data_IF_681568696977
#
_entry.id   IF_681568696977
#
_cell.length_a   1.000
_cell.length_b   1.000
_cell.length_c   1.000
_cell.angle_alpha   90.00
_cell.angle_beta   90.00
_cell.angle_gamma   90.00
#
_symmetry.space_group_name_H-M   'P 1'
#
loop_
_entity.id
_entity.type
_entity.pdbx_description
1 polymer ?
#
# COMPACT_ATOMS: atom_id res chain seq x y z
N UNK A 1 -18.87 26.60 32.31
CA UNK A 1 -19.48 27.43 31.20
C UNK A 1 -17.76 27.50 30.96
N UNK A 2 -17.11 27.64 29.65
CA UNK A 2 -18.13 27.63 28.45
C UNK A 2 -17.01 27.16 27.14
N UNK A 3 -17.20 26.11 26.37
CA UNK A 3 -16.24 25.45 25.46
C UNK A 3 -16.25 26.50 24.14
N UNK A 4 -14.99 27.11 23.70
CA UNK A 4 -14.64 27.36 22.92
C UNK A 4 -14.74 26.45 21.62
N UNK A 5 -15.80 26.72 21.15
CA UNK A 5 -16.70 26.06 19.28
C UNK A 5 -15.36 26.91 18.21
N UNK A 6 -14.71 26.21 17.64
CA UNK A 6 -13.67 26.68 16.34
C UNK A 6 -14.79 26.92 15.27
N UNK A 7 -14.81 28.20 14.29
CA UNK A 7 -16.12 28.41 13.40
C UNK A 7 -15.73 27.61 12.31
N UNK A 8 -16.02 26.14 11.48
CA UNK A 8 -16.50 25.86 10.96
C UNK A 8 -16.57 26.46 9.24
N UNK A 9 -16.07 26.95 8.73
CA UNK A 9 -15.65 27.11 7.03
C UNK A 9 -16.28 26.29 6.27
N UNK A 10 -17.68 25.82 5.73
CA UNK A 10 -17.79 25.00 5.14
C UNK A 10 -17.54 25.35 4.05
N UNK A 11 -16.48 24.90 2.96
CA UNK A 11 -15.89 25.20 1.31
C UNK A 11 -16.79 24.12 1.27
N UNK A 12 -17.66 25.11 0.31
CA UNK A 12 -18.87 24.54 -0.51
C UNK A 12 -17.58 23.29 -1.75
N UNK A 13 -17.75 22.26 -1.94
CA UNK A 13 -17.28 21.51 -2.46
C UNK A 13 -17.65 21.78 -4.26
N UNK A 14 -16.15 22.54 -4.57
CA UNK A 14 -16.88 22.74 -6.13
C UNK A 14 -16.84 21.21 -7.05
N UNK A 15 -17.97 21.35 -7.49
CA UNK A 15 -18.44 20.16 -8.45
C UNK A 15 -17.45 19.83 -9.03
N UNK A 16 -16.86 18.80 -9.53
CA UNK A 16 -15.53 18.07 -9.85
C UNK A 16 -16.30 18.61 -11.66
N UNK A 17 -15.14 19.54 -11.99
CA UNK A 17 -15.10 19.56 -13.44
C UNK A 17 -15.36 18.37 -14.37
N UNK A 18 -16.04 17.49 -14.89
CA UNK A 18 -16.32 16.94 -15.81
C UNK A 18 -14.71 16.83 -16.72
N UNK A 19 -14.05 15.54 -16.67
CA UNK A 19 -12.47 15.40 -16.90
C UNK A 19 -12.87 16.05 -18.61
N UNK A 20 -12.12 16.48 -18.70
CA UNK A 20 -12.25 17.22 -20.34
C UNK A 20 -11.53 16.06 -21.95
N UNK A 21 -11.17 14.76 -20.82
CA UNK A 21 -10.89 13.24 -21.80
C UNK A 21 -12.51 13.22 -21.96
N UNK A 22 -13.23 12.76 -20.81
CA UNK A 22 -14.63 12.95 -21.55
C UNK A 22 -14.74 12.96 -22.65
N UNK A 23 -15.09 14.78 -22.96
CA UNK A 23 -15.50 15.43 -23.92
C UNK A 23 -14.83 15.13 -25.15
N UNK A 24 -13.17 14.91 -25.10
CA UNK A 24 -12.18 14.11 -26.57
C UNK A 24 -12.94 13.00 -26.95
N UNK A 25 -13.42 12.01 -25.96
CA UNK A 25 -14.11 10.89 -26.36
C UNK A 25 -15.14 10.82 -27.06
N UNK A 26 -16.37 11.75 -26.50
CA UNK A 26 -17.71 12.48 -27.32
C UNK A 26 -17.27 12.76 -28.40
N UNK A 27 -16.22 13.49 -28.76
CA UNK A 27 -16.23 14.63 -29.81
C UNK A 27 -15.47 13.68 -31.16
N UNK A 28 -14.53 12.70 -30.80
CA UNK A 28 -13.99 11.99 -31.59
C UNK A 28 -15.15 11.33 -31.91
N UNK A 29 -16.10 10.25 -31.17
CA UNK A 29 -17.66 9.77 -31.45
C UNK A 29 -18.00 9.95 -32.43
N UNK A 30 -18.67 10.97 -32.22
CA UNK A 30 -19.35 12.21 -33.02
C UNK A 30 -18.72 11.97 -33.83
N UNK A 31 -17.59 12.87 -34.24
CA UNK A 31 -16.91 12.61 -35.69
C UNK A 31 -16.84 11.44 -36.85
N UNK A 32 -16.78 10.04 -35.61
CA UNK A 32 -17.11 8.88 -36.68
C UNK A 32 -18.18 8.98 -37.26
N UNK A 33 -19.55 9.01 -36.19
CA UNK A 33 -21.11 8.96 -36.97
C UNK A 33 -21.46 9.63 -38.07
N UNK A 34 -20.31 11.32 -38.10
CA UNK A 34 -20.56 12.08 -39.12
C UNK A 34 -20.17 11.63 -40.28
N UNK A 35 -18.66 11.24 -39.90
CA UNK A 35 -18.44 10.80 -41.47
C UNK A 35 -18.95 9.58 -42.17
N UNK A 36 -19.63 8.37 -41.17
CA UNK A 36 -20.13 7.78 -41.18
C UNK A 36 -21.27 8.19 -42.20
N UNK A 37 -22.37 9.02 -41.83
CA UNK A 37 -23.73 9.61 -41.96
C UNK A 37 -23.00 9.98 -43.70
N UNK A 38 -21.95 10.96 -43.74
CA UNK A 38 -21.61 11.87 -44.99
C UNK A 38 -21.03 10.39 -45.92
N UNK A 39 -20.86 9.25 -45.38
CA UNK A 39 -20.65 7.94 -46.48
C UNK A 39 -21.70 7.72 -47.01
N UNK A 40 -22.84 7.43 -46.44
CA UNK A 40 -24.38 7.15 -46.41
C UNK A 40 -24.91 8.12 -47.19
N UNK A 41 -25.15 9.67 -46.98
CA UNK A 41 -25.14 10.70 -48.23
C UNK A 41 -24.51 10.47 -49.60
N UNK A 42 -23.79 10.68 -49.50
CA UNK A 42 -22.71 9.77 -51.34
C UNK A 42 -22.95 8.87 -51.97
N UNK A 43 -24.53 8.25 -51.48
CA UNK A 43 -24.80 7.25 -52.03
C UNK A 43 -25.62 7.27 -53.28
N UNK A 44 -26.29 8.83 -53.30
CA UNK A 44 -27.45 9.12 -54.51
C UNK A 44 -27.07 9.90 -55.56
N UNK A 45 -25.84 10.34 -55.62
CA UNK A 45 -25.16 10.81 -56.88
C UNK A 45 -24.24 10.92 -57.57
N UNK A 46 -23.06 9.89 -57.43
CA UNK A 46 -22.45 9.87 -58.24
C UNK A 46 -21.91 8.60 -59.37
N UNK A 47 -20.88 8.92 -60.24
CA UNK A 47 -20.41 7.35 -61.04
C UNK A 47 -19.92 6.45 -60.44
N UNK A 48 -19.92 5.37 -60.58
CA UNK A 48 -19.03 4.13 -60.06
C UNK A 48 -17.62 4.67 -59.69
N UNK A 49 -16.58 5.27 -60.43
CA UNK A 49 -15.44 5.38 -60.09
C UNK A 49 -15.57 6.44 -58.96
N UNK A 50 -16.33 7.36 -58.81
CA UNK A 50 -15.89 8.24 -58.08
C UNK A 50 -16.70 7.49 -56.58
N UNK A 51 -17.67 6.83 -56.31
CA UNK A 51 -17.97 6.13 -55.38
C UNK A 51 -16.79 5.54 -54.71
N UNK A 52 -16.02 4.52 -55.53
CA UNK A 52 -15.23 4.05 -54.87
C UNK A 52 -13.57 4.55 -54.73
N UNK A 53 -13.39 5.98 -55.19
CA UNK A 53 -12.49 6.57 -54.73
C UNK A 53 -12.95 7.37 -52.76
N UNK A 54 -13.97 7.35 -53.03
CA UNK A 54 -14.59 7.79 -52.01
C UNK A 54 -14.75 7.46 -50.80
N UNK A 55 -15.11 6.25 -50.96
CA UNK A 55 -15.04 4.82 -50.06
C UNK A 55 -14.12 4.50 -49.73
N UNK A 56 -12.53 4.88 -50.44
CA UNK A 56 -11.48 4.11 -49.90
C UNK A 56 -11.13 5.24 -49.24
N UNK A 57 -11.40 6.98 -49.76
CA UNK A 57 -10.71 7.83 -48.40
C UNK A 57 -11.33 7.79 -47.85
N UNK A 58 -12.33 7.16 -47.47
CA UNK A 58 -13.40 7.16 -45.81
C UNK A 58 -12.68 5.90 -45.22
N UNK A 59 -12.49 4.73 -45.53
CA UNK A 59 -12.28 3.72 -44.99
C UNK A 59 -10.69 4.38 -44.22
N UNK A 60 -9.79 4.78 -44.98
CA UNK A 60 -8.77 5.10 -44.38
C UNK A 60 -8.60 6.64 -43.33
N UNK A 61 -9.32 7.04 -43.43
CA UNK A 61 -9.67 8.22 -42.56
C UNK A 61 -10.18 7.29 -41.17
N UNK A 62 -11.19 6.42 -41.33
CA UNK A 62 -11.73 5.31 -40.50
C UNK A 62 -10.92 4.35 -39.51
N UNK A 63 -9.81 3.96 -40.17
CA UNK A 63 -8.55 3.49 -39.99
C UNK A 63 -7.40 3.75 -39.34
N UNK A 64 -7.35 5.48 -40.00
CA UNK A 64 -6.60 6.13 -38.90
C UNK A 64 -7.22 6.58 -37.51
N UNK A 65 -8.08 6.99 -37.80
CA UNK A 65 -8.81 7.09 -36.27
C UNK A 65 -8.96 6.05 -35.50
N UNK A 66 -9.18 4.89 -35.63
CA UNK A 66 -9.19 3.55 -35.13
C UNK A 66 -7.69 3.10 -34.52
N UNK A 67 -7.46 3.43 -35.35
CA UNK A 67 -5.49 3.69 -34.88
C UNK A 67 -5.14 4.77 -33.82
N UNK A 68 -5.32 6.21 -34.02
CA UNK A 68 -5.04 7.01 -32.95
C UNK A 68 -6.00 6.72 -31.38
N UNK A 69 -7.13 6.46 -31.64
CA UNK A 69 -8.25 5.70 -30.58
C UNK A 69 -7.19 4.84 -29.63
N UNK A 70 -7.31 4.16 -30.43
CA UNK A 70 -6.45 2.46 -29.87
C UNK A 70 -5.33 2.86 -29.06
N UNK A 71 -4.16 3.84 -29.93
CA UNK A 71 -3.09 4.36 -29.51
C UNK A 71 -3.43 5.51 -28.40
N UNK A 72 -4.03 6.14 -28.23
CA UNK A 72 -4.79 6.86 -26.89
C UNK A 72 -5.00 6.40 -26.00
N UNK A 73 -5.86 5.24 -26.26
CA UNK A 73 -6.73 4.05 -25.13
C UNK A 73 -5.97 3.35 -24.58
N UNK A 74 -4.03 3.04 -25.28
CA UNK A 74 -3.24 1.76 -24.84
C UNK A 74 -2.27 2.91 -24.25
N UNK A 75 -2.24 4.16 -24.36
CA UNK A 75 -1.19 5.50 -23.75
C UNK A 75 -2.00 5.28 -22.58
N UNK A 76 -3.14 6.00 -22.78
CA UNK A 76 -3.51 6.09 -21.12
C UNK A 76 -3.74 4.93 -20.02
N UNK A 77 -4.17 3.53 -20.73
CA UNK A 77 -4.18 2.10 -19.85
C UNK A 77 -2.28 2.24 -18.91
N UNK A 78 -1.63 2.53 -19.92
CA UNK A 78 0.15 2.61 -19.62
C UNK A 78 0.22 4.15 -18.66
N UNK A 79 -0.15 5.23 -18.94
CA UNK A 79 -0.72 6.31 -18.24
C UNK A 79 -0.70 6.21 -16.33
N UNK A 80 -2.05 5.28 -16.64
CA UNK A 80 -2.16 4.85 -15.44
C UNK A 80 -1.65 3.66 -14.55
N UNK A 81 -0.97 3.32 -15.16
CA UNK A 81 -0.14 2.18 -14.48
C UNK A 81 1.08 3.21 -14.15
N UNK A 82 1.33 4.22 -14.55
CA UNK A 82 2.59 5.11 -14.27
C UNK A 82 2.20 6.40 -13.47
N UNK A 83 1.26 6.59 -14.05
CA UNK A 83 0.26 7.96 -12.89
C UNK A 83 0.26 6.96 -11.35
N UNK A 84 0.68 5.73 -10.86
CA UNK A 84 0.03 4.74 -10.07
C UNK A 84 1.13 6.15 -8.63
N UNK A 85 1.66 6.88 -8.76
CA UNK A 85 2.60 7.44 -8.06
C UNK A 85 2.36 8.71 -6.94
N UNK A 86 1.38 9.22 -6.96
CA UNK A 86 0.39 9.93 -5.87
C UNK A 86 -0.73 9.33 -5.44
N UNK A 87 -0.52 8.21 -4.70
CA UNK A 87 -2.01 7.73 -3.94
C UNK A 87 -2.40 8.51 -3.15
N UNK A 88 -4.26 8.78 -3.09
CA UNK A 88 -4.68 8.99 -2.47
C UNK A 88 -4.94 8.36 -1.17
N UNK A 89 -4.23 7.94 -0.19
CA UNK A 89 -4.34 7.29 0.88
C UNK A 89 -5.55 7.51 1.87
N UNK A 90 -6.65 6.99 2.41
CA UNK A 90 -7.60 7.31 3.41
C UNK A 90 -6.95 7.45 4.90
N UNK A 91 -6.03 7.21 5.29
CA UNK A 91 -5.77 6.97 6.32
C UNK A 91 -4.02 6.77 6.19
N UNK A 92 -3.06 6.93 7.36
CA UNK A 92 -1.40 6.48 7.51
C UNK A 92 -1.69 4.56 7.07
N UNK A 93 -2.22 3.81 7.49
CA UNK A 93 -2.36 2.22 6.44
C UNK A 93 -2.33 2.36 5.48
N UNK A 94 -3.14 3.35 4.60
CA UNK A 94 -2.72 3.20 2.69
C UNK A 94 -1.50 3.62 2.41
N UNK A 95 -0.73 4.59 3.21
CA UNK A 95 0.62 4.84 2.81
C UNK A 95 1.87 3.78 3.76
N UNK A 96 1.44 2.66 3.76
CA UNK A 96 2.25 1.68 4.13
C UNK A 96 2.58 0.56 2.65
N UNK A 97 3.74 0.22 2.74
CA UNK A 97 4.51 0.12 1.67
C UNK A 97 4.59 0.89 0.51
N UNK A 98 5.34 -0.08 -0.88
CA UNK A 98 5.84 0.71 -2.18
C UNK A 98 6.55 1.58 -2.11
N UNK A 99 7.35 1.35 -0.75
CA UNK A 99 8.92 1.98 -0.19
C UNK A 99 10.36 2.07 -1.52
N UNK A 100 10.75 3.06 -1.35
CA UNK A 100 11.51 3.00 -2.63
C UNK A 100 12.92 2.24 -2.53
N UNK A 101 13.43 1.33 -3.65
CA UNK A 101 14.44 0.94 -3.63
C UNK A 101 15.61 1.63 -4.25
N UNK A 102 17.12 2.09 -2.99
CA UNK A 102 17.76 3.04 -3.19
C UNK A 102 18.95 2.14 -3.47
N UNK A 103 19.94 2.92 -4.74
CA UNK A 103 21.24 2.19 -5.26
C UNK A 103 22.33 2.93 -4.35
N UNK A 104 23.15 2.13 -3.58
CA UNK A 104 24.27 2.14 -3.01
C UNK A 104 25.56 2.64 -3.12
N UNK A 105 25.52 3.72 -4.28
CA UNK A 105 26.44 3.82 -5.21
C UNK A 105 28.19 3.89 -4.52
N UNK A 106 28.15 4.33 -3.15
CA UNK A 106 29.67 3.83 -2.76
C UNK A 106 29.97 2.40 -2.75
N UNK A 107 28.76 1.89 -2.44
CA UNK A 107 29.34 -0.14 -2.06
C UNK A 107 29.34 -0.27 -3.04
N UNK A 108 28.11 0.10 -4.14
CA UNK A 108 28.13 -0.53 -5.34
C UNK A 108 29.56 -0.51 -6.08
N UNK A 109 30.48 0.40 -5.99
CA UNK A 109 31.72 0.91 -6.47
C UNK A 109 32.64 0.06 -6.09
N UNK A 110 32.84 -0.07 -4.54
CA UNK A 110 33.96 -0.82 -3.81
C UNK A 110 33.78 -2.18 -3.91
N UNK A 111 32.48 -2.62 -4.21
CA UNK A 111 31.87 -4.23 -4.25
C UNK A 111 32.19 -4.62 -5.56
N UNK A 112 31.96 -4.17 -7.12
CA UNK A 112 31.77 -4.11 -8.47
C UNK A 112 30.38 -5.01 -8.50
N UNK A 113 29.51 -4.80 -7.60
CA UNK A 113 27.90 -5.21 -7.72
C UNK A 113 27.32 -4.26 -7.43
N UNK A 114 26.07 -4.62 -8.04
CA UNK A 114 25.00 -3.58 -7.83
C UNK A 114 24.06 -3.49 -6.77
N UNK A 115 24.65 -2.92 -5.35
CA UNK A 115 23.90 -2.92 -4.16
C UNK A 115 22.82 -1.86 -4.20
N UNK A 116 21.59 -3.07 -3.81
CA UNK A 116 20.35 -1.62 -3.48
C UNK A 116 20.08 -1.85 -2.01
N UNK A 117 19.64 -0.82 -1.45
CA UNK A 117 18.44 -0.95 -0.16
C UNK A 117 17.30 -0.63 -0.44
N UNK A 118 16.22 -1.48 0.33
CA UNK A 118 14.85 -1.74 0.57
C UNK A 118 14.72 -0.01 1.30
N UNK A 119 14.34 0.89 1.33
CA UNK A 119 13.80 1.78 2.30
C UNK A 119 12.77 2.04 3.25
N UNK A 120 12.83 0.77 3.61
CA UNK A 120 11.45 0.30 4.88
C UNK A 120 11.50 1.52 6.07
N UNK A 121 12.31 2.54 6.46
CA UNK A 121 12.08 4.19 7.39
C UNK A 121 11.39 4.83 6.99
N UNK A 122 10.85 4.42 5.28
CA UNK A 122 9.80 5.69 4.65
C UNK A 122 8.74 5.39 5.03
N UNK A 123 8.14 3.65 5.39
CA UNK A 123 6.82 4.05 5.90
C UNK A 123 6.42 4.96 6.99
N UNK A 124 5.41 5.36 7.20
CA UNK A 124 4.65 6.21 8.21
C UNK A 124 4.92 6.26 9.58
N UNK A 125 5.18 4.73 10.10
CA UNK A 125 5.59 4.46 11.71
C UNK A 125 6.97 4.12 11.28
N UNK A 126 8.12 4.44 10.94
CA UNK A 126 9.47 5.00 10.57
C UNK A 126 10.04 3.34 10.18
N UNK A 127 9.23 1.97 9.97
CA UNK A 127 9.97 0.53 9.85
C UNK A 127 9.73 0.03 9.09
N UNK A 128 10.13 -1.24 8.89
CA UNK A 128 9.49 -2.40 8.09
C UNK A 128 8.28 -2.76 9.25
N UNK A 129 8.02 -2.87 10.10
CA UNK A 129 6.86 -3.14 11.32
C UNK A 129 5.42 -2.89 10.86
N UNK A 130 5.96 -1.77 9.93
CA UNK A 130 4.30 -1.08 9.74
C UNK A 130 3.93 -1.79 9.05
N UNK A 131 4.23 -2.77 7.70
CA UNK A 131 3.92 -3.79 7.30
C UNK A 131 2.94 -5.04 7.82
N UNK A 132 4.04 -5.38 9.27
CA UNK A 132 3.46 -6.49 10.17
C UNK A 132 1.93 -6.00 10.91
N UNK A 133 2.38 -4.67 11.75
CA UNK A 133 1.46 -4.02 12.06
C UNK A 133 -0.19 -4.19 11.46
N UNK A 134 -0.11 -3.90 9.98
CA UNK A 134 -0.93 -3.75 8.81
C UNK A 134 -1.63 -4.85 8.67
N UNK A 135 -0.90 -5.83 8.51
CA UNK A 135 -1.31 -7.03 7.93
C UNK A 135 -2.36 -8.04 9.13
N UNK A 136 -1.30 -8.30 10.68
CA UNK A 136 -2.23 -8.36 11.54
C UNK A 136 -3.52 -8.05 11.95
N UNK A 137 -3.40 -7.27 11.79
CA UNK A 137 -4.83 -5.91 12.52
C UNK A 137 -6.01 -6.03 10.96
N UNK A 138 -5.15 -6.28 10.15
CA UNK A 138 -6.74 -6.66 9.16
C UNK A 138 -6.80 -8.19 8.96
N UNK A 139 -6.15 -9.07 9.16
CA UNK A 139 -6.68 -10.72 9.25
C UNK A 139 -7.42 -10.71 10.24
N UNK A 140 -6.95 -9.98 11.27
CA UNK A 140 -8.00 -9.91 12.65
C UNK A 140 -9.32 -9.28 12.23
N UNK A 141 -9.22 -8.16 11.54
CA UNK A 141 -10.42 -7.33 11.15
C UNK A 141 -11.40 -8.47 10.36
N UNK A 142 -10.97 -9.20 9.30
CA UNK A 142 -11.44 -9.59 8.25
C UNK A 142 -12.00 -11.13 9.02
N UNK A 143 -11.44 -11.83 10.00
CA UNK A 143 -11.83 -13.06 11.06
C UNK A 143 -12.51 -12.59 11.83
N UNK A 144 -13.39 -11.49 12.23
CA UNK A 144 -13.68 -11.26 13.02
C UNK A 144 -13.51 -11.20 14.65
N UNK A 145 -12.28 -11.63 14.95
CA UNK A 145 -11.73 -11.21 16.00
C UNK A 145 -11.26 -10.29 16.74
N UNK A 146 -10.69 -9.54 16.11
CA UNK A 146 -11.06 -7.58 16.64
C UNK A 146 -12.32 -7.14 15.84
N UNK A 147 -12.85 -6.63 16.84
CA UNK A 147 -14.29 -5.75 16.50
C UNK A 147 -13.52 -3.84 16.42
N UNK A 148 -14.77 -3.60 16.25
CA UNK A 148 -14.45 -1.99 15.84
C UNK A 148 -14.31 -1.14 17.30
N UNK A 149 -13.21 -0.75 17.73
CA UNK A 149 -13.06 -0.91 19.10
C UNK A 149 -13.01 -0.92 19.90
N UNK A 150 -12.22 -2.36 19.57
CA UNK A 150 -11.68 -2.92 20.56
C UNK A 150 -9.69 -2.67 20.67
N UNK A 151 -8.94 -3.84 20.97
CA UNK A 151 -8.05 -3.60 21.94
C UNK A 151 -7.21 -4.85 21.04
N UNK A 152 -5.60 -4.19 20.88
CA UNK A 152 -5.02 -4.83 20.01
C UNK A 152 -3.78 -4.43 21.60
N UNK A 153 -2.88 -5.80 21.83
CA UNK A 153 -2.15 -5.90 22.86
C UNK A 153 -0.95 -6.68 22.38
N UNK A 154 0.02 -6.25 22.40
CA UNK A 154 1.14 -6.76 22.07
C UNK A 154 2.39 -7.03 23.25
N UNK A 155 3.32 -7.31 23.44
CA UNK A 155 4.44 -6.97 24.43
C UNK A 155 5.58 -6.86 23.56
N UNK A 156 5.80 -5.14 23.18
CA UNK A 156 7.11 -4.52 22.22
C UNK A 156 6.76 -3.27 22.81
N UNK A 157 8.09 -2.89 23.16
CA UNK A 157 8.70 -1.22 23.10
C UNK A 157 9.61 -0.98 21.72
N UNK A 158 9.81 -2.09 21.17
CA UNK A 158 10.29 -1.86 19.87
C UNK A 158 9.40 -0.97 18.54
N UNK A 159 9.84 -1.14 17.05
CA UNK A 159 9.52 -0.27 16.40
C UNK A 159 7.92 -1.41 16.08
N UNK A 160 7.91 -2.48 16.03
CA UNK A 160 6.62 -3.15 16.11
C UNK A 160 5.48 -2.07 16.94
N UNK A 161 5.62 -1.74 18.64
CA UNK A 161 5.38 -1.15 18.97
C UNK A 161 4.78 0.42 18.60
N UNK A 162 5.44 0.89 17.39
CA UNK A 162 5.45 2.28 17.15
C UNK A 162 4.37 1.72 16.12
N UNK A 163 4.49 1.21 15.27
CA UNK A 163 3.68 0.77 14.13
C UNK A 163 1.99 -0.31 14.20
N UNK A 164 2.28 -0.78 15.95
CA UNK A 164 0.53 -0.78 16.06
C UNK A 164 0.14 0.58 17.08
N UNK A 165 0.36 1.23 17.29
CA UNK A 165 0.08 2.48 18.13
C UNK A 165 -0.28 3.00 16.95
N UNK A 166 0.27 3.46 15.62
CA UNK A 166 0.01 3.86 14.74
C UNK A 166 -0.99 3.48 13.80
N UNK A 167 -1.20 2.23 13.97
CA UNK A 167 -2.71 1.42 13.32
C UNK A 167 -3.81 1.34 14.07
N UNK A 168 -3.42 1.21 15.10
CA UNK A 168 -4.66 1.51 16.42
C UNK A 168 -5.34 2.47 15.85
N UNK A 169 -4.26 3.71 15.98
CA UNK A 169 -4.94 5.14 15.99
C UNK A 169 -5.85 5.57 14.73
N UNK A 170 -5.09 5.12 13.92
CA UNK A 170 -5.70 5.40 12.51
C UNK A 170 -7.35 4.36 12.29
N UNK A 171 -6.97 3.36 12.70
CA UNK A 171 -8.08 2.56 13.09
C UNK A 171 -9.59 3.05 13.58
N UNK A 172 -9.46 3.35 14.81
CA UNK A 172 -9.77 3.77 16.33
C UNK A 172 -9.91 2.25 16.77
N UNK A 173 -8.66 1.53 17.35
CA UNK A 173 -8.95 0.91 18.20
C UNK A 173 -8.04 1.39 19.28
N UNK A 174 -7.96 0.50 20.87
CA UNK A 174 -7.29 0.69 21.73
C UNK A 174 -5.39 -0.06 21.71
N UNK A 175 -4.53 0.36 21.81
CA UNK A 175 -3.75 -0.26 21.96
C UNK A 175 -3.26 0.00 23.24
N UNK A 176 -2.65 -1.80 23.64
CA UNK A 176 -2.00 -1.57 24.77
C UNK A 176 -0.92 -2.84 24.59
N UNK A 177 0.52 -1.68 24.75
CA UNK A 177 1.86 -2.57 25.19
C UNK A 177 2.19 -2.57 26.31
N UNK A 178 3.01 -4.22 26.36
CA UNK A 178 3.61 -4.86 27.61
C UNK A 178 5.26 -4.41 27.26
N UNK A 179 5.93 -3.59 28.02
CA UNK A 179 7.34 -3.13 27.77
C UNK A 179 7.58 -3.76 29.18
N UNK A 180 9.57 -4.29 28.84
CA UNK A 180 10.03 -4.36 30.18
C UNK A 180 10.57 -2.79 30.29
N UNK A 181 10.73 -2.60 31.94
CA UNK A 181 11.81 -1.20 31.90
C UNK A 181 13.00 -0.78 31.96
N UNK A 182 13.63 -1.74 31.29
CA UNK A 182 15.11 -1.57 30.25
C UNK A 182 14.74 -0.73 29.27
N UNK A 183 13.68 -0.83 28.93
CA UNK A 183 13.16 -0.06 27.47
C UNK A 183 13.36 1.45 26.97
N UNK A 184 13.93 2.07 26.46
CA UNK A 184 14.51 3.83 26.23
C UNK A 184 12.97 4.36 26.54
N UNK A 185 13.29 5.52 27.47
CA UNK A 185 12.64 6.34 27.42
C UNK A 185 11.73 7.33 26.41
N UNK A 186 12.44 7.65 25.17
CA UNK A 186 12.15 8.22 23.86
C UNK A 186 11.39 7.18 23.55
N UNK A 187 11.12 6.09 22.87
CA UNK A 187 10.62 5.00 22.48
C UNK A 187 8.97 4.77 23.34
N UNK A 188 9.04 5.02 24.54
CA UNK A 188 8.11 5.28 25.40
C UNK A 188 7.07 6.40 25.03
N UNK A 189 7.97 7.66 25.23
CA UNK A 189 7.34 8.89 24.49
C UNK A 189 6.88 8.37 23.53
N UNK A 190 7.43 8.16 22.73
CA UNK A 190 6.66 8.12 20.84
C UNK A 190 5.54 7.11 20.89
N UNK A 191 5.39 6.01 21.78
CA UNK A 191 4.24 5.36 21.51
C UNK A 191 3.24 5.80 22.23
N UNK A 192 3.18 6.57 24.15
CA UNK A 192 2.19 7.26 24.42
C UNK A 192 1.72 8.42 23.65
N UNK A 193 3.04 9.49 22.72
CA UNK A 193 2.11 10.47 21.95
C UNK A 193 1.32 9.64 20.94
N UNK A 194 1.62 8.92 20.52
CA UNK A 194 0.80 7.89 19.38
C UNK A 194 -0.59 7.43 20.28
N UNK A 195 -0.90 7.54 21.61
CA UNK A 195 -1.68 7.08 22.19
C UNK A 195 -1.88 5.62 22.37
N UNK A 196 -0.62 5.31 22.47
CA UNK A 196 -0.99 3.42 23.21
C UNK A 196 -0.66 4.13 24.59
N UNK A 197 -1.17 2.96 25.26
CA UNK A 197 -0.76 2.56 26.70
C UNK A 197 -0.06 1.64 26.84
N UNK A 198 0.89 2.25 27.53
CA UNK A 198 2.23 1.05 28.16
C UNK A 198 1.98 0.49 29.61
N UNK A 199 2.02 -1.05 29.52
CA UNK A 199 2.22 -1.58 30.83
C UNK A 199 3.69 -1.87 30.86
N UNK A 200 4.30 -1.25 32.06
CA UNK A 200 5.94 -1.48 32.07
C UNK A 200 5.99 -2.94 33.26
N UNK A 201 6.48 -3.97 32.91
CA UNK A 201 6.93 -5.20 33.53
C UNK A 201 8.02 -5.44 33.87
N UNK A 202 8.72 -5.69 34.85
CA UNK A 202 10.22 -6.33 35.20
C UNK A 202 10.50 -7.09 34.02
N UNK A 203 11.96 -7.14 33.39
CA UNK A 203 12.04 -8.00 32.68
C UNK A 203 12.43 -9.73 32.88
N UNK A 204 12.15 -10.26 32.46
CA UNK A 204 12.10 -11.82 32.67
C UNK A 204 12.39 -12.67 31.62
N UNK A 205 13.25 -13.60 31.88
CA UNK A 205 13.85 -14.84 30.42
C UNK A 205 12.56 -15.52 29.71
N UNK A 206 12.95 -16.27 28.98
CA UNK A 206 11.78 -16.83 27.65
C UNK A 206 10.69 -17.86 28.70
N UNK A 207 11.72 -18.45 29.84
CA UNK A 207 11.01 -19.86 30.44
C UNK A 207 10.09 -19.18 31.82
N UNK A 208 10.02 -17.53 31.94
CA UNK A 208 9.27 -17.34 32.94
C UNK A 208 8.05 -16.87 32.79
N UNK A 209 7.08 -17.34 33.38
CA UNK A 209 5.69 -16.99 33.46
C UNK A 209 5.45 -15.92 33.46
N UNK A 210 6.17 -15.15 33.77
CA UNK A 210 6.19 -13.66 33.82
C UNK A 210 6.43 -12.81 32.65
N UNK A 211 7.33 -13.55 31.79
CA UNK A 211 7.93 -13.01 30.43
C UNK A 211 6.97 -11.92 29.80
N UNK A 212 7.20 -11.18 29.28
CA UNK A 212 6.46 -9.47 29.11
C UNK A 212 5.15 -10.60 27.73
N UNK A 213 5.71 -11.25 26.81
CA UNK A 213 4.62 -12.28 25.88
C UNK A 213 3.72 -12.87 26.74
N UNK A 214 4.00 -13.85 27.41
CA UNK A 214 2.73 -14.16 28.62
C UNK A 214 2.06 -13.47 29.18
N UNK A 215 2.54 -12.27 29.88
CA UNK A 215 1.65 -11.18 30.41
C UNK A 215 0.35 -10.37 29.61
N UNK A 216 1.20 -10.23 28.02
CA UNK A 216 0.46 -9.89 27.11
C UNK A 216 -0.77 -10.23 26.73
N UNK A 217 -0.81 -11.77 26.59
CA UNK A 217 -1.27 -13.11 25.92
C UNK A 217 -2.50 -12.88 27.59
N UNK A 218 -2.12 -13.43 28.41
CA UNK A 218 -2.83 -13.10 29.33
C UNK A 218 -4.11 -11.55 28.98
N UNK A 219 -3.58 -10.65 29.56
CA UNK A 219 -4.21 -9.54 29.36
C UNK A 219 -5.29 -9.35 28.07
N UNK A 220 -4.84 -9.85 27.15
CA UNK A 220 -5.78 -9.71 25.72
C UNK A 220 -7.01 -10.87 25.86
N UNK A 221 -6.60 -12.28 26.64
CA UNK A 221 -7.41 -13.15 27.38
C UNK A 221 -8.57 -12.12 28.21
N UNK A 222 -8.10 -11.50 29.19
CA UNK A 222 -8.72 -10.45 30.03
C UNK A 222 -9.80 -10.00 29.61
N UNK A 223 -9.47 -9.25 28.37
CA UNK A 223 -10.20 -8.13 27.90
C UNK A 223 -11.42 -8.53 26.99
N UNK A 224 -11.38 -10.40 26.54
CA UNK A 224 -12.53 -10.87 26.14
C UNK A 224 -12.35 -10.83 24.33
N UNK A 225 -13.60 -11.08 24.22
CA UNK A 225 -13.66 -11.33 23.02
C UNK A 225 -14.13 -9.61 21.95
N UNK A 226 -13.52 -9.57 20.65
CA UNK A 226 -13.44 -8.25 20.14
C UNK A 226 -11.78 -7.62 20.46
N UNK A 227 -10.72 -8.41 21.65
CA UNK A 227 -9.71 -7.64 21.55
C UNK A 227 -8.48 -8.81 20.99
N UNK A 228 -7.53 -8.54 20.72
CA UNK A 228 -6.17 -9.70 20.09
C UNK A 228 -4.92 -9.50 20.60
N UNK A 229 -4.36 -10.40 20.69
CA UNK A 229 -2.90 -10.72 21.01
C UNK A 229 -2.08 -10.21 19.89
N UNK A 230 -1.46 -9.64 19.12
CA UNK A 230 -0.87 -9.77 17.95
C UNK A 230 -0.01 -11.29 17.71
N UNK A 231 0.70 -11.15 18.70
CA UNK A 231 1.66 -12.44 18.49
C UNK A 231 2.71 -12.15 17.21
N UNK A 232 3.58 -11.44 17.37
CA UNK A 232 4.83 -11.27 15.90
C UNK A 232 5.32 -12.25 15.86
N UNK A 233 5.70 -13.59 16.70
CA UNK A 233 6.35 -14.27 16.57
C UNK A 233 5.82 -15.22 15.89
N UNK A 234 4.80 -15.83 16.18
CA UNK A 234 3.89 -17.15 15.81
C UNK A 234 2.57 -17.12 14.70
N UNK A 235 2.35 -15.54 14.52
CA UNK A 235 1.21 -15.07 13.55
C UNK A 235 1.93 -15.33 12.17
N UNK A 236 1.37 -16.24 11.38
CA UNK A 236 1.77 -16.07 10.10
C UNK A 236 1.77 -14.26 9.19
N UNK A 237 0.53 -14.17 9.59
CA UNK A 237 0.67 -12.48 9.11
C UNK A 237 1.97 -11.51 8.86
N UNK A 238 2.98 -12.05 9.73
CA UNK A 238 4.21 -10.72 10.06
C UNK A 238 4.74 -11.88 8.53
N UNK A 239 4.79 -13.00 8.64
CA UNK A 239 5.74 -13.83 7.05
C UNK A 239 4.96 -12.90 5.72
N UNK A 240 3.29 -13.36 5.71
CA UNK A 240 2.49 -12.64 4.78
C UNK A 240 2.59 -11.26 4.12
N UNK A 241 3.06 -10.76 4.77
CA UNK A 241 3.03 -9.59 4.91
C UNK A 241 4.12 -9.20 3.91
N UNK A 242 5.66 -9.47 4.21
CA UNK A 242 6.75 -9.54 3.66
C UNK A 242 6.75 -10.27 2.11
N UNK A 243 5.80 -11.62 2.36
CA UNK A 243 5.68 -12.25 0.99
C UNK A 243 5.02 -11.49 -0.61
N UNK A 244 3.65 -11.32 0.54
CA UNK A 244 2.82 -10.52 -0.50
C UNK A 244 2.69 -9.06 -0.65
N UNK A 245 4.06 -8.43 -0.39
CA UNK A 245 4.01 -7.01 -0.10
C UNK A 245 6.28 -6.50 -0.31
N UNK A 246 6.73 -6.46 0.22
CA UNK A 246 8.34 -6.28 0.21
C UNK A 246 8.85 -6.74 -0.59
N UNK A 247 8.58 -8.60 -1.00
CA UNK A 247 9.21 -9.33 -2.07
C UNK A 247 8.77 -8.97 -3.36
N UNK A 248 7.84 -8.86 -3.83
CA UNK A 248 6.76 -8.59 -4.76
C UNK A 248 7.38 -6.84 -5.17
N UNK A 249 7.26 -6.06 -4.37
CA UNK A 249 7.83 -4.52 -4.70
C UNK A 249 9.41 -4.83 -4.75
N UNK A 250 10.34 -5.63 -4.57
CA UNK A 250 11.78 -5.74 -4.53
C UNK A 250 11.69 -6.28 -5.82
N UNK A 251 10.63 -7.21 -6.49
CA UNK A 251 11.12 -8.16 -7.44
C UNK A 251 10.66 -7.19 -8.43
N UNK A 252 9.31 -6.53 -9.22
CA UNK A 252 9.10 -5.65 -9.72
C UNK A 252 9.94 -4.01 -10.04
N UNK A 253 10.53 -3.53 -8.69
CA UNK A 253 11.63 -2.89 -8.82
C UNK A 253 13.07 -2.66 -9.43
N UNK A 254 13.64 -4.30 -9.54
CA UNK A 254 14.79 -4.69 -9.53
C UNK A 254 14.09 -5.31 -10.78
N UNK A 255 13.20 -5.76 -11.93
CA UNK A 255 12.84 -6.55 -12.85
C UNK A 255 13.18 -7.74 -12.80
N UNK A 256 13.41 -8.37 -11.85
CA UNK A 256 13.61 -9.62 -11.66
C UNK A 256 14.74 -9.97 -11.36
N UNK A 257 15.62 -9.11 -11.38
CA UNK A 257 17.59 -9.30 -11.29
C UNK A 257 17.98 -9.23 -9.52
N UNK A 258 17.95 -10.51 -9.10
CA UNK A 258 18.37 -10.51 -7.90
C UNK A 258 19.04 -11.88 -7.52
N UNK A 259 20.34 -11.51 -7.53
CA UNK A 259 21.28 -12.67 -6.93
C UNK A 259 21.60 -12.61 -5.65
N UNK A 260 21.18 -11.84 -4.86
CA UNK A 260 21.24 -12.36 -3.10
C UNK A 260 20.40 -10.79 -2.52
N UNK A 261 19.48 -11.62 -1.16
CA UNK A 261 19.08 -10.74 -0.52
C UNK A 261 19.57 -10.71 1.27
N UNK A 262 19.78 -9.68 1.63
CA UNK A 262 20.51 -9.39 3.36
C UNK A 262 19.76 -8.64 4.08
N UNK A 263 19.40 -9.45 5.31
CA UNK A 263 18.52 -8.39 5.93
C UNK A 263 19.21 -8.85 7.55
N UNK A 264 19.11 -8.12 8.76
CA UNK A 264 19.10 -8.42 10.11
C UNK A 264 17.84 -9.22 10.50
N UNK A 265 17.96 -10.05 11.16
CA UNK A 265 17.29 -11.03 11.75
C UNK A 265 16.55 -10.80 12.98
N UNK A 266 15.01 -10.87 13.07
CA UNK A 266 14.63 -10.59 14.31
C UNK A 266 13.47 -11.43 14.32
N UNK A 267 12.26 -11.02 14.27
CA UNK A 267 11.39 -12.17 14.29
C UNK A 267 11.02 -13.68 13.26
N UNK A 268 12.41 -13.14 12.20
CA UNK A 268 12.04 -13.90 11.03
C UNK A 268 11.21 -14.08 9.98
N UNK A 269 10.00 -12.92 9.94
CA UNK A 269 9.06 -13.28 9.11
C UNK A 269 9.34 -12.57 7.57
N UNK A 270 10.38 -11.25 8.27
CA UNK A 270 10.76 -10.76 6.87
C UNK A 270 11.78 -11.66 5.62
N UNK A 271 12.66 -12.44 6.32
CA UNK A 271 13.78 -12.90 5.51
C UNK A 271 12.73 -14.32 5.18
N UNK A 272 11.66 -14.86 5.89
CA UNK A 272 10.57 -15.89 5.39
C UNK A 272 9.87 -15.77 4.76
N UNK A 273 9.57 -14.38 4.62
CA UNK A 273 8.39 -13.91 3.64
C UNK A 273 9.37 -13.65 2.19
N UNK A 274 10.12 -13.03 2.24
CA UNK A 274 10.85 -12.76 1.19
C UNK A 274 11.50 -13.86 0.32
N UNK A 275 12.37 -14.60 1.43
CA UNK A 275 12.67 -15.79 0.35
C UNK A 275 11.58 -16.67 -0.18
N UNK A 276 10.47 -16.93 0.22
CA UNK A 276 9.24 -17.56 -0.49
C UNK A 276 9.06 -17.06 -2.01
N UNK A 277 9.17 -15.82 -2.13
CA UNK A 277 9.07 -15.43 -3.76
C UNK A 277 10.45 -15.19 -4.04
N UNK A 278 11.29 -15.03 -3.34
CA UNK A 278 12.80 -15.01 -4.61
C UNK A 278 13.65 -15.98 -5.26
N UNK A 279 13.29 -16.98 -4.18
CA UNK A 279 13.83 -18.70 -4.51
C UNK A 279 12.80 -19.09 -5.31
N UNK A 280 11.40 -19.00 -5.44
CA UNK A 280 10.44 -19.40 -6.77
C UNK A 280 10.53 -19.27 -7.72
N UNK A 281 10.88 -17.82 -7.95
CA UNK A 281 10.71 -17.22 -9.54
C UNK A 281 12.64 -17.08 -9.67
N UNK A 282 13.26 -17.31 -8.97
CA UNK A 282 15.09 -17.76 -9.55
C UNK A 282 14.96 -18.64 -10.16
N UNK A 283 14.07 -19.68 -10.55
CA UNK A 283 14.34 -21.05 -11.37
C UNK A 283 13.51 -20.46 -12.75
#
# INVERSE_FOLDING_TARGET
RSVAAWPTRRRNPRQPRPAQSIQADRILAAAGDELRMAIESLGSTSTAMARTVVTSIAASILAAFAAIYCCRRLWHQRCKECCQKLRLASDAVGLIGSTPLIELKFLSRITGCRVLAKAEFMNPGGSSKDRVAAAIVAEAEASGELRPGGTIVEATAGSTGVSLALVARARGYHCLLITPDDTSQEKQKLIRALGASLEVVKPAGISDPQHPVNVARARAKNLGAGSIFCNQYDNLANMRAHERGMAEEIWEQTAGEVDAFVMGAGTGGTIAGVSRVLKVTSL
#
